data_IF_125161723971
#
_entry.id   IF_125161723971
#
_cell.length_a   1.000
_cell.length_b   1.000
_cell.length_c   1.000
_cell.angle_alpha   90.00
_cell.angle_beta   90.00
_cell.angle_gamma   90.00
#
_symmetry.space_group_name_H-M   'P 1'
#
loop_
_entity.id
_entity.type
_entity.pdbx_description
1 polymer ?
#
# COMPACT_ATOMS: atom_id res chain seq x y z
N UNK A 1 -15.58 37.47 12.85
CA UNK A 1 -14.34 37.11 12.11
C UNK A 1 -14.62 35.89 10.90
N UNK A 2 -15.35 35.39 9.59
CA UNK A 2 -15.72 34.49 9.31
C UNK A 2 -14.67 33.44 9.63
N UNK A 3 -15.07 32.43 9.71
CA UNK A 3 -13.76 31.39 10.00
C UNK A 3 -13.64 30.76 8.90
N UNK A 4 -12.26 30.38 8.71
CA UNK A 4 -12.33 30.48 7.29
C UNK A 4 -12.21 28.86 6.90
N UNK A 5 -13.04 28.61 5.87
CA UNK A 5 -13.23 27.14 5.42
C UNK A 5 -12.30 26.70 4.05
N UNK A 6 -11.87 25.30 4.39
CA UNK A 6 -10.87 24.63 4.08
C UNK A 6 -11.64 23.62 3.14
N UNK A 7 -11.16 23.39 2.20
CA UNK A 7 -11.30 22.01 1.18
C UNK A 7 -10.39 21.13 1.43
N UNK A 8 -11.21 20.10 2.11
CA UNK A 8 -9.88 18.61 1.95
C UNK A 8 -10.40 17.66 1.35
N UNK A 9 -9.54 16.68 0.71
CA UNK A 9 -9.58 15.93 -0.14
C UNK A 9 -10.44 14.49 0.45
N UNK A 10 -9.74 14.66 1.97
CA UNK A 10 -10.84 13.32 2.48
C UNK A 10 -11.62 13.44 3.78
N UNK A 11 -12.41 14.49 3.66
CA UNK A 11 -13.38 14.72 4.76
C UNK A 11 -14.87 14.11 4.47
N UNK A 12 -15.15 13.55 5.45
CA UNK A 12 -14.59 13.25 6.41
C UNK A 12 -13.45 11.81 6.14
N UNK A 13 -12.46 11.85 7.01
CA UNK A 13 -12.07 10.65 7.20
C UNK A 13 -12.45 9.35 6.53
N UNK A 14 -11.55 8.57 6.17
CA UNK A 14 -12.07 6.81 6.40
C UNK A 14 -12.11 6.23 8.13
N UNK A 15 -13.24 6.22 8.23
CA UNK A 15 -13.97 5.60 10.28
C UNK A 15 -13.12 4.44 10.65
N UNK A 16 -12.28 4.55 11.66
CA UNK A 16 -11.88 3.09 12.16
C UNK A 16 -12.79 2.66 13.05
N UNK A 17 -12.85 1.57 12.19
CA UNK A 17 -14.82 1.17 13.38
C UNK A 17 -13.74 -0.50 14.33
N UNK A 18 -13.90 -0.08 15.46
CA UNK A 18 -13.51 -1.07 16.65
C UNK A 18 -11.76 -0.58 16.89
N UNK A 19 -11.73 -1.70 17.29
CA UNK A 19 -9.47 -1.58 17.49
C UNK A 19 -9.19 -0.96 16.57
N UNK A 20 -8.48 0.10 16.82
CA UNK A 20 -7.62 0.18 15.57
C UNK A 20 -6.24 -0.55 15.15
N UNK A 21 -6.19 -0.98 13.86
CA UNK A 21 -5.09 -1.57 13.15
C UNK A 21 -4.59 -1.25 12.65
N UNK A 22 -2.57 -2.05 12.33
CA UNK A 22 -1.92 -1.08 11.58
C UNK A 22 -2.40 -0.36 10.01
N UNK A 23 -3.34 -1.96 9.32
CA UNK A 23 -3.58 -0.91 8.05
C UNK A 23 -4.44 0.30 8.14
N UNK A 24 -5.48 0.51 9.23
CA UNK A 24 -6.59 1.61 9.41
C UNK A 24 -6.27 2.39 9.72
N UNK A 25 -4.71 2.53 10.42
CA UNK A 25 -4.02 3.98 10.66
C UNK A 25 -3.30 4.21 9.86
N UNK A 26 -2.59 3.31 9.28
CA UNK A 26 -1.78 3.55 8.04
C UNK A 26 -2.81 4.30 6.74
N UNK A 27 -3.53 4.46 6.59
CA UNK A 27 -4.60 4.79 5.52
C UNK A 27 -4.79 5.82 6.06
N UNK A 28 -5.36 6.20 7.44
CA UNK A 28 -5.88 7.58 8.12
C UNK A 28 -4.77 8.40 7.92
N UNK A 29 -3.49 8.07 8.19
CA UNK A 29 -2.34 8.80 7.86
C UNK A 29 -2.35 9.19 6.48
N UNK A 30 -2.54 8.68 5.77
CA UNK A 30 -1.91 8.83 4.28
C UNK A 30 -2.96 10.40 3.95
N UNK A 31 -4.38 10.13 4.28
CA UNK A 31 -5.39 10.79 4.03
C UNK A 31 -5.26 11.94 5.19
N UNK A 32 -4.91 12.20 5.98
CA UNK A 32 -4.61 13.14 7.34
C UNK A 32 -3.80 14.05 6.58
N UNK A 33 -2.34 13.25 6.29
CA UNK A 33 -1.33 14.01 5.19
C UNK A 33 -1.63 14.83 4.06
N UNK A 34 -3.03 13.67 3.23
CA UNK A 34 -2.77 14.25 2.27
C UNK A 34 -3.70 15.70 2.43
N UNK A 35 -4.75 15.71 3.14
CA UNK A 35 -5.93 16.96 3.79
C UNK A 35 -4.34 17.94 4.23
N UNK A 36 -3.86 17.79 5.30
CA UNK A 36 -3.16 18.75 5.57
C UNK A 36 -1.83 19.54 4.40
N UNK A 37 -1.16 18.54 3.23
CA UNK A 37 -0.94 19.41 2.41
C UNK A 37 -1.71 20.20 1.53
N UNK A 38 -3.20 19.48 1.33
CA UNK A 38 -3.90 20.70 0.38
C UNK A 38 -3.86 22.02 0.37
N UNK A 39 -3.83 22.22 2.16
CA UNK A 39 -3.84 23.55 2.39
C UNK A 39 -2.38 24.35 2.58
N UNK A 40 -2.53 25.56 1.37
CA UNK A 40 -0.93 26.33 1.45
C UNK A 40 -0.32 26.66 2.16
N UNK A 41 0.97 27.18 2.93
CA UNK A 41 1.29 27.52 3.80
C UNK A 41 2.58 28.47 2.82
N UNK A 42 2.47 29.90 3.52
CA UNK A 42 3.81 30.14 3.38
C UNK A 42 5.34 29.90 4.00
N UNK A 43 4.61 29.01 5.12
CA UNK A 43 6.14 28.40 5.91
C UNK A 43 6.81 27.72 5.46
N UNK A 44 6.05 26.83 4.64
CA UNK A 44 6.61 25.66 3.86
C UNK A 44 6.69 25.28 3.07
N UNK A 45 6.96 24.29 1.94
CA UNK A 45 6.62 23.77 0.42
C UNK A 45 5.92 22.99 0.57
N UNK A 46 5.07 22.41 1.47
CA UNK A 46 4.27 21.07 1.75
C UNK A 46 3.42 21.39 1.90
N UNK A 47 2.67 22.34 2.36
CA UNK A 47 1.30 22.72 3.14
C UNK A 47 1.37 22.99 4.80
N UNK A 48 0.16 22.33 5.09
CA UNK A 48 0.78 22.48 6.56
C UNK A 48 1.18 20.77 6.86
N UNK A 49 1.27 19.86 6.45
CA UNK A 49 1.82 18.45 6.08
C UNK A 49 3.02 18.61 7.53
N UNK A 50 3.48 19.60 8.20
CA UNK A 50 4.51 19.49 9.78
C UNK A 50 2.99 19.54 10.57
N UNK A 51 2.34 19.81 10.67
CA UNK A 51 1.09 19.78 11.51
C UNK A 51 0.81 18.02 12.41
N UNK A 52 1.51 17.30 11.14
CA UNK A 52 0.77 15.81 11.26
C UNK A 52 2.20 14.43 10.91
N UNK A 53 3.22 15.37 11.00
CA UNK A 53 4.36 14.96 10.65
C UNK A 53 5.22 15.25 11.90
N UNK A 54 6.31 13.84 12.33
CA UNK A 54 7.25 14.81 12.87
C UNK A 54 8.56 15.79 12.15
N UNK A 55 9.18 16.57 13.12
CA UNK A 55 10.00 17.33 12.54
C UNK A 55 11.10 16.63 12.02
N UNK A 56 11.57 15.55 12.83
CA UNK A 56 12.84 15.05 11.89
C UNK A 56 12.09 14.28 10.31
N UNK A 57 10.90 13.76 9.96
CA UNK A 57 10.50 13.68 8.84
C UNK A 57 9.95 14.39 7.81
N UNK A 58 9.34 15.77 8.78
CA UNK A 58 8.89 16.93 7.71
C UNK A 58 10.29 17.06 7.34
N UNK A 59 11.33 17.92 7.87
CA UNK A 59 12.68 17.79 7.15
C UNK A 59 13.59 17.58 6.22
N UNK A 60 13.30 16.14 6.26
CA UNK A 60 13.75 14.76 5.45
C UNK A 60 13.48 14.95 3.95
N UNK A 61 12.03 15.40 4.27
CA UNK A 61 11.23 15.76 3.17
C UNK A 61 11.08 16.51 1.89
N UNK A 62 10.92 18.11 3.59
CA UNK A 62 11.21 19.41 2.90
C UNK A 62 12.41 20.22 2.51
N UNK A 63 13.49 19.48 2.62
CA UNK A 63 14.73 19.95 2.85
C UNK A 63 14.95 21.19 3.74
N UNK A 64 14.42 21.44 4.17
CA UNK A 64 14.03 22.52 5.38
C UNK A 64 13.00 22.50 6.38
N UNK A 65 13.66 22.76 8.13
CA UNK A 65 12.59 22.50 9.09
C UNK A 65 11.21 23.66 8.83
N UNK A 66 9.94 22.98 9.16
CA UNK A 66 9.04 23.85 8.78
C UNK A 66 8.86 24.85 10.28
N UNK A 67 8.69 26.44 10.25
CA UNK A 67 8.60 27.42 11.11
C UNK A 67 7.30 27.83 11.29
N UNK A 68 6.70 27.23 12.82
CA UNK A 68 5.44 27.48 12.66
C UNK A 68 5.57 29.08 13.01
N UNK A 69 4.35 29.50 12.12
CA UNK A 69 4.13 31.39 12.60
C UNK A 69 3.54 31.58 13.86
N UNK A 70 4.31 32.29 14.90
CA UNK A 70 4.11 32.94 16.09
C UNK A 70 2.56 33.52 15.94
N UNK A 71 2.56 34.12 17.36
CA UNK A 71 1.57 34.72 17.46
C UNK A 71 1.95 36.04 16.96
N UNK A 72 0.60 36.98 16.40
CA UNK A 72 1.64 38.14 15.89
C UNK A 72 1.11 39.23 16.87
N UNK A 73 2.71 40.30 17.37
CA UNK A 73 2.03 41.25 18.00
C UNK A 73 2.53 41.93 17.21
N UNK A 74 1.65 43.19 17.23
CA UNK A 74 1.17 44.73 16.89
C UNK A 74 2.85 45.32 17.03
N UNK A 75 3.88 45.60 15.58
CA UNK A 75 4.87 46.73 15.76
C UNK A 75 4.24 47.93 16.43
N UNK A 76 5.42 48.38 17.35
CA UNK A 76 5.70 49.26 17.99
C UNK A 76 5.79 50.58 16.58
N UNK A 77 4.88 51.56 16.88
CA UNK A 77 5.37 52.72 16.11
C UNK A 77 6.61 53.34 16.33
N UNK A 78 7.82 53.23 15.09
CA UNK A 78 8.79 54.43 15.64
C UNK A 78 8.50 55.90 15.04
N UNK A 79 9.63 56.45 16.31
CA UNK A 79 8.98 57.85 15.99
C UNK A 79 10.03 58.25 14.48
N UNK A 80 8.82 59.63 13.59
CA UNK A 80 9.22 59.71 12.49
C UNK A 80 9.36 58.90 11.55
N UNK A 81 8.63 57.80 11.89
CA UNK A 81 7.69 56.64 10.58
C UNK A 81 7.01 57.71 9.50
N UNK A 82 7.54 57.49 8.23
CA UNK A 82 6.73 57.70 7.44
C UNK A 82 5.38 56.98 7.04
N UNK A 83 4.67 57.77 6.21
CA UNK A 83 3.03 56.88 5.92
C UNK A 83 3.90 55.57 5.34
N UNK A 84 4.35 55.68 4.29
CA UNK A 84 4.74 54.12 3.99
C UNK A 84 5.06 52.96 4.55
N UNK A 85 5.76 53.44 5.62
CA UNK A 85 6.92 52.67 6.66
C UNK A 85 5.57 51.88 7.95
N UNK A 86 4.76 53.00 7.73
CA UNK A 86 3.64 52.50 8.68
C UNK A 86 2.48 52.14 7.93
N UNK A 87 2.17 51.48 6.92
CA UNK A 87 1.14 51.29 5.85
C UNK A 87 2.14 50.11 5.45
N UNK A 88 2.99 49.28 5.70
CA UNK A 88 4.23 48.14 4.96
C UNK A 88 4.10 47.73 6.49
N UNK A 89 4.36 48.09 7.85
CA UNK A 89 4.41 47.33 8.86
C UNK A 89 2.85 46.88 9.03
N UNK A 90 1.82 47.71 9.22
CA UNK A 90 0.42 47.13 9.10
C UNK A 90 0.33 46.28 8.08
N UNK A 91 0.74 46.03 7.17
CA UNK A 91 0.32 45.09 6.07
C UNK A 91 1.10 43.60 6.80
N UNK A 92 2.08 43.89 7.15
CA UNK A 92 3.36 42.82 7.66
C UNK A 92 1.97 41.70 8.92
N UNK A 93 2.14 43.03 9.45
CA UNK A 93 1.12 42.66 10.86
C UNK A 93 0.11 41.86 10.11
N UNK A 94 -0.76 42.07 9.37
CA UNK A 94 -1.89 41.80 9.53
C UNK A 94 -1.74 40.33 8.31
N UNK A 95 -0.80 40.06 7.52
CA UNK A 95 -0.20 39.08 7.17
C UNK A 95 0.34 38.14 7.70
N UNK A 96 0.71 38.43 9.11
CA UNK A 96 0.87 37.62 9.92
C UNK A 96 -0.27 36.82 10.67
N UNK A 97 -0.75 37.92 11.16
CA UNK A 97 -2.44 37.61 11.99
C UNK A 97 -3.09 36.51 10.35
N UNK A 98 -3.47 36.64 9.78
CA UNK A 98 -4.16 35.65 8.63
C UNK A 98 -2.75 34.58 8.54
N UNK A 99 -1.72 34.72 8.58
CA UNK A 99 -1.45 32.90 8.80
C UNK A 99 -1.27 32.14 9.79
N UNK A 100 -1.19 33.15 10.65
CA UNK A 100 -0.96 32.49 12.15
C UNK A 100 -2.24 31.81 12.35
N UNK A 101 -3.93 32.55 12.45
CA UNK A 101 -4.89 32.12 12.27
C UNK A 101 -5.88 31.55 11.53
N UNK A 102 -4.57 30.84 10.13
CA UNK A 102 -5.05 29.96 9.44
C UNK A 102 -4.06 28.85 9.96
N UNK A 103 -2.96 28.80 10.26
CA UNK A 103 -2.31 27.89 11.14
C UNK A 103 -3.36 27.21 11.94
N UNK A 104 -3.46 27.57 13.07
CA UNK A 104 -4.51 27.51 14.28
C UNK A 104 -5.50 26.92 13.63
N UNK A 105 -6.27 27.41 12.52
CA UNK A 105 -7.76 27.15 12.02
C UNK A 105 -7.01 25.17 11.50
N UNK A 106 -6.09 25.13 10.81
CA UNK A 106 -5.90 23.85 10.31
C UNK A 106 -5.44 22.87 11.15
N UNK A 107 -4.90 23.01 12.52
CA UNK A 107 -4.23 22.45 13.20
C UNK A 107 -5.89 22.12 14.27
N UNK A 108 -6.60 23.10 14.21
CA UNK A 108 -7.61 22.45 15.22
C UNK A 108 -8.18 21.57 13.93
N UNK A 109 -9.09 21.22 12.85
CA UNK A 109 -9.65 21.31 12.27
C UNK A 109 -9.16 19.77 11.46
N UNK A 110 -7.35 19.53 11.42
CA UNK A 110 -6.87 18.33 11.80
C UNK A 110 -6.82 17.17 12.78
N UNK A 111 -7.34 17.86 13.87
CA UNK A 111 -7.20 17.57 15.38
C UNK A 111 -8.71 16.71 15.17
N UNK A 112 -9.92 17.32 15.10
CA UNK A 112 -10.90 17.00 14.57
C UNK A 112 -11.44 15.99 13.77
N UNK A 113 -10.64 15.67 12.68
CA UNK A 113 -11.13 14.46 11.68
C UNK A 113 -10.52 13.62 12.26
N UNK A 114 -9.19 13.43 13.05
CA UNK A 114 -8.74 12.77 13.67
C UNK A 114 -9.50 12.36 14.91
N UNK A 115 -10.08 12.82 15.68
CA UNK A 115 -11.04 12.47 16.71
C UNK A 115 -12.23 12.05 16.45
N UNK A 116 -12.81 12.22 15.42
CA UNK A 116 -13.96 12.09 14.64
C UNK A 116 -13.79 10.47 13.97
N UNK A 117 -12.57 10.12 13.34
CA UNK A 117 -12.26 9.25 13.02
C UNK A 117 -12.07 7.75 13.29
N UNK A 118 -11.71 8.02 15.36
CA UNK A 118 -11.28 7.35 15.82
C UNK A 118 -12.08 7.22 17.19
N UNK A 119 -12.95 6.00 17.32
CA UNK A 119 -13.22 5.66 19.08
C UNK A 119 -12.53 6.25 19.66
N UNK A 120 -13.38 7.40 21.10
CA UNK A 120 -12.90 8.02 21.94
C UNK A 120 -12.01 7.23 23.26
N UNK A 121 -12.19 5.78 23.18
CA UNK A 121 -11.50 4.75 24.22
C UNK A 121 -10.02 4.72 23.85
N UNK A 122 -9.55 4.65 22.35
CA UNK A 122 -8.24 4.90 21.47
C UNK A 122 -7.44 5.80 22.04
N UNK A 123 -8.26 7.09 22.14
CA UNK A 123 -7.32 8.41 22.15
C UNK A 123 -7.06 9.07 23.97
N UNK A 124 -8.28 8.31 24.08
CA UNK A 124 -8.84 8.21 26.03
C UNK A 124 -7.42 9.01 26.92
N UNK A 125 -6.23 8.19 26.33
CA UNK A 125 -4.96 8.30 27.36
C UNK A 125 -4.57 9.55 27.39
N UNK A 126 -5.04 10.10 26.14
CA UNK A 126 -4.72 12.23 25.57
C UNK A 126 -5.62 13.13 26.48
N UNK A 127 -7.07 12.69 27.25
CA UNK A 127 -7.83 13.22 26.92
C UNK A 127 -7.73 13.49 28.71
N UNK A 128 -7.11 15.11 28.93
CA UNK A 128 -7.15 15.51 30.13
C UNK A 128 -8.16 16.01 30.78
N UNK A 129 -8.25 15.80 32.03
CA UNK A 129 -9.64 15.88 33.19
C UNK A 129 -10.24 17.12 33.00
N UNK A 130 -9.18 18.13 32.74
CA UNK A 130 -9.93 19.26 32.70
C UNK A 130 -9.87 20.10 31.92
N UNK A 131 -9.20 19.70 30.76
CA UNK A 131 -9.09 20.74 29.38
C UNK A 131 -9.05 19.92 28.33
N UNK A 132 -9.70 18.42 28.46
CA UNK A 132 -9.66 17.47 27.34
C UNK A 132 -8.46 17.42 26.04
N UNK A 133 -8.73 17.94 25.02
CA UNK A 133 -8.03 17.72 24.15
C UNK A 133 -7.36 19.20 23.68
N UNK A 134 -7.45 19.98 24.31
CA UNK A 134 -7.16 21.48 24.45
C UNK A 134 -5.90 21.26 23.80
N UNK A 135 -4.70 21.09 24.46
CA UNK A 135 -3.08 20.90 24.28
C UNK A 135 -2.92 20.43 23.73
N UNK A 136 -3.88 18.92 22.83
CA UNK A 136 -3.27 17.63 22.38
C UNK A 136 -3.07 18.02 20.68
N UNK A 137 -1.63 17.95 20.02
CA UNK A 137 -1.55 18.40 18.62
C UNK A 137 -2.25 17.10 17.78
N UNK A 138 -2.73 17.26 16.55
CA UNK A 138 -2.55 16.42 15.51
C UNK A 138 -2.18 15.36 15.46
N UNK A 139 -0.60 16.15 15.65
CA UNK A 139 1.01 15.07 15.33
C UNK A 139 0.63 13.99 16.88
N UNK A 140 0.27 14.32 17.55
CA UNK A 140 0.64 13.51 18.94
C UNK A 140 -0.61 12.82 19.04
N UNK A 141 -1.63 13.04 18.53
CA UNK A 141 -3.01 11.80 18.77
C UNK A 141 -2.11 10.77 17.29
N UNK A 142 -1.62 10.93 16.48
CA UNK A 142 -1.25 10.17 14.91
C UNK A 142 0.06 9.22 15.84
N UNK A 143 0.83 9.69 16.53
CA UNK A 143 1.66 9.45 17.26
C UNK A 143 1.27 8.50 18.15
N UNK A 144 0.28 8.92 19.27
CA UNK A 144 -0.35 7.65 20.26
C UNK A 144 -0.81 6.62 19.25
N UNK A 145 -1.69 6.55 17.94
CA UNK A 145 -2.31 5.28 17.71
C UNK A 145 -1.36 4.63 17.06
N UNK A 146 -0.48 5.02 16.64
CA UNK A 146 1.06 4.58 15.32
C UNK A 146 1.60 3.72 16.74
N UNK A 147 1.98 4.41 17.74
CA UNK A 147 2.83 3.80 18.50
C UNK A 147 2.47 2.36 19.81
N UNK A 148 0.59 2.53 19.89
CA UNK A 148 0.03 1.78 20.49
C UNK A 148 -0.34 0.90 20.01
N UNK A 149 -1.54 1.07 18.49
CA UNK A 149 -1.71 0.22 17.83
C UNK A 149 -1.52 0.24 16.34
N UNK A 150 -0.65 0.86 15.97
CA UNK A 150 0.09 0.49 14.43
C UNK A 150 1.04 -0.48 14.35
N UNK A 151 1.31 -1.13 14.95
CA UNK A 151 2.01 -2.50 15.39
C UNK A 151 1.62 -3.25 14.15
N UNK A 152 2.29 -3.85 12.81
CA UNK A 152 1.82 -4.91 11.95
C UNK A 152 1.98 -6.30 12.30
N UNK A 153 0.98 -6.62 13.22
CA UNK A 153 0.82 -7.99 13.64
C UNK A 153 1.23 -9.18 12.26
N UNK A 154 1.15 -10.54 13.05
CA UNK A 154 1.19 -11.46 11.84
C UNK A 154 -0.54 -11.72 11.73
N UNK A 155 -0.89 -11.83 11.97
CA UNK A 155 -2.75 -11.54 12.04
C UNK A 155 -2.74 -10.71 10.56
N UNK A 156 -2.50 -9.80 10.59
CA UNK A 156 -2.28 -8.40 9.70
C UNK A 156 -1.54 -8.74 8.53
N UNK A 157 -0.48 -9.55 8.67
CA UNK A 157 0.27 -10.04 7.46
C UNK A 157 -0.22 -11.23 6.69
N UNK A 158 -1.14 -11.91 7.46
CA UNK A 158 -1.82 -13.20 6.98
C UNK A 158 -2.71 -12.48 6.40
N UNK A 159 -3.28 -11.84 7.11
CA UNK A 159 -5.10 -10.91 6.25
C UNK A 159 -4.45 -10.53 5.47
N UNK A 160 -3.53 -9.76 5.05
CA UNK A 160 -2.74 -8.83 3.62
C UNK A 160 -2.36 -10.25 2.54
N UNK A 161 -1.87 -11.32 3.27
CA UNK A 161 -1.77 -12.62 2.11
C UNK A 161 -2.97 -13.04 1.89
N UNK A 162 -3.77 -13.17 2.40
CA UNK A 162 -5.24 -13.57 2.06
C UNK A 162 -5.91 -12.90 0.90
N UNK A 163 -5.38 -11.68 0.58
CA UNK A 163 -6.01 -10.85 -0.26
C UNK A 163 -5.44 -11.11 -1.90
N UNK A 164 -3.96 -11.73 -1.84
CA UNK A 164 -3.66 -12.11 -2.63
C UNK A 164 -4.16 -13.48 -3.14
N UNK A 165 -4.68 -14.26 -2.39
CA UNK A 165 -5.68 -15.37 -2.47
C UNK A 165 -6.77 -15.35 -3.44
N UNK A 166 -7.48 -13.96 -3.05
CA UNK A 166 -8.97 -13.89 -3.07
C UNK A 166 -9.48 -14.09 -3.94
N UNK A 167 -10.10 -14.51 -5.21
CA UNK A 167 -10.88 -14.87 -6.03
C UNK A 167 -10.77 -13.23 -6.57
N UNK A 168 -10.58 -13.65 -8.32
CA UNK A 168 -10.51 -12.24 -8.93
C UNK A 168 -11.42 -12.36 -9.86
N UNK A 169 -12.38 -11.27 -10.10
CA UNK A 169 -13.25 -11.37 -11.37
C UNK A 169 -13.02 -11.38 -12.98
N UNK A 170 -13.00 -11.96 -13.73
CA UNK A 170 -12.85 -11.92 -15.12
C UNK A 170 -12.93 -10.79 -15.94
N UNK A 171 -13.99 -9.93 -15.38
CA UNK A 171 -14.37 -8.62 -15.77
C UNK A 171 -13.70 -7.63 -15.43
N UNK A 172 -13.20 -7.88 -14.18
CA UNK A 172 -12.43 -6.95 -13.96
C UNK A 172 -11.34 -6.15 -14.56
N UNK A 173 -10.48 -5.25 -14.51
CA UNK A 173 -9.49 -4.79 -15.34
C UNK A 173 -8.40 -5.54 -14.76
N UNK A 174 -7.20 -5.65 -15.41
CA UNK A 174 -5.93 -6.14 -15.06
C UNK A 174 -5.36 -5.48 -13.60
N UNK A 175 -5.65 -4.18 -14.22
CA UNK A 175 -5.01 -2.84 -13.05
C UNK A 175 -5.79 -3.33 -12.10
N UNK A 176 -6.76 -3.68 -11.66
CA UNK A 176 -7.01 -3.95 -10.16
C UNK A 176 -6.52 -4.89 -9.44
N UNK A 177 -5.83 -6.20 -10.41
CA UNK A 177 -5.35 -7.13 -9.92
C UNK A 177 -3.76 -6.86 -9.61
N UNK A 178 -3.00 -6.14 -10.41
CA UNK A 178 -1.62 -5.47 -10.26
C UNK A 178 -1.71 -4.53 -8.93
N UNK A 179 -2.98 -3.77 -9.37
CA UNK A 179 -2.79 -2.81 -8.19
C UNK A 179 -2.90 -3.57 -6.55
N UNK A 180 -3.56 -4.63 -6.64
CA UNK A 180 -3.66 -5.56 -5.06
C UNK A 180 -2.56 -6.04 -4.87
N UNK A 181 -2.20 -6.53 -5.88
CA UNK A 181 -0.39 -7.13 -5.56
C UNK A 181 0.85 -6.03 -5.55
N UNK A 182 0.56 -4.95 -6.12
CA UNK A 182 1.74 -3.86 -5.42
C UNK A 182 1.62 -3.39 -3.94
N UNK A 183 -0.04 -2.96 -3.90
CA UNK A 183 -0.48 -2.80 -2.24
C UNK A 183 -0.09 -3.67 -1.00
N UNK A 184 -0.14 -5.07 -1.62
CA UNK A 184 0.42 -6.23 -0.23
C UNK A 184 1.61 -6.23 -0.25
N UNK A 185 2.42 -6.30 -1.30
CA UNK A 185 4.06 -6.14 -1.07
C UNK A 185 4.08 -5.06 -0.50
N UNK A 186 3.95 -3.73 -0.78
CA UNK A 186 3.86 -2.37 -0.12
C UNK A 186 3.78 -2.75 1.51
N UNK A 187 2.58 -2.97 1.76
CA UNK A 187 2.09 -3.78 3.08
C UNK A 187 3.18 -4.23 4.05
N UNK A 188 4.00 -5.34 3.56
CA UNK A 188 4.75 -6.24 4.20
C UNK A 188 6.31 -5.57 3.99
N UNK A 189 6.54 -4.86 3.05
CA UNK A 189 8.07 -4.26 2.81
C UNK A 189 8.79 -4.30 3.63
N UNK A 190 8.57 -3.82 5.10
CA UNK A 190 9.24 -3.03 5.87
C UNK A 190 9.23 -3.86 7.29
N UNK A 191 8.51 -4.75 7.22
CA UNK A 191 8.39 -6.02 7.78
C UNK A 191 9.51 -6.95 8.36
N UNK A 192 9.65 -7.89 9.02
CA UNK A 192 10.50 -9.07 9.21
C UNK A 192 10.08 -9.87 8.14
N UNK A 193 8.80 -9.80 7.24
CA UNK A 193 8.35 -10.84 6.49
C UNK A 193 7.80 -10.29 5.19
N UNK A 194 8.53 -10.18 4.21
CA UNK A 194 8.06 -9.04 3.07
C UNK A 194 7.73 -10.15 2.33
N UNK A 195 6.77 -10.10 1.35
CA UNK A 195 6.21 -10.48 -0.04
C UNK A 195 6.83 -10.82 -1.00
N UNK A 196 8.11 -11.52 -1.61
CA UNK A 196 8.88 -11.48 -3.06
C UNK A 196 7.48 -11.31 -3.74
N UNK A 197 8.27 -10.38 -5.11
CA UNK A 197 6.94 -10.45 -6.17
C UNK A 197 6.78 -11.36 -6.67
N UNK A 198 7.82 -12.61 -7.23
CA UNK A 198 7.47 -13.70 -7.54
C UNK A 198 6.76 -14.46 -7.11
N UNK A 199 6.20 -14.18 -5.14
CA UNK A 199 5.61 -15.12 -4.49
C UNK A 199 4.23 -14.27 -4.51
N UNK A 200 3.74 -13.17 -4.78
CA UNK A 200 2.92 -12.41 -4.79
C UNK A 200 1.94 -13.15 -6.15
N UNK A 201 2.90 -13.09 -7.35
CA UNK A 201 2.26 -13.24 -8.72
C UNK A 201 2.06 -14.49 -8.52
N UNK A 202 2.91 -15.49 -7.60
CA UNK A 202 2.49 -17.11 -7.90
C UNK A 202 0.90 -17.26 -6.97
N UNK A 203 0.88 -16.63 -6.05
CA UNK A 203 -0.52 -16.47 -5.35
C UNK A 203 -1.62 -15.99 -5.89
N UNK A 204 -1.85 -15.03 -6.71
CA UNK A 204 -2.88 -14.83 -7.92
C UNK A 204 -2.90 -15.90 -9.08
N UNK A 205 -1.88 -16.37 -9.16
CA UNK A 205 -2.14 -17.66 -10.04
C UNK A 205 -2.86 -18.99 -9.59
N UNK A 206 -3.25 -19.13 -8.09
CA UNK A 206 -3.43 -20.28 -7.67
C UNK A 206 -4.97 -19.61 -6.90
N UNK A 207 -6.47 -19.92 -7.58
CA UNK A 207 -7.47 -19.68 -7.33
C UNK A 207 -7.78 -20.92 -5.47
N UNK A 208 -8.28 -20.32 -4.41
CA UNK A 208 -8.45 -21.07 -3.24
C UNK A 208 -9.34 -21.94 -3.35
N UNK A 209 -8.57 -22.97 -3.36
CA UNK A 209 -9.30 -24.74 -3.27
C UNK A 209 -8.68 -25.79 -3.66
N UNK A 210 -7.37 -25.30 -3.54
CA UNK A 210 -6.02 -26.51 -3.13
C UNK A 210 -5.21 -26.95 -2.15
N UNK A 211 -5.97 -26.94 -0.77
CA UNK A 211 -5.57 -27.22 0.50
C UNK A 211 -6.59 -28.10 1.27
N UNK A 212 -6.34 -29.69 0.97
CA UNK A 212 -6.10 -30.37 2.21
C UNK A 212 -5.45 -31.40 2.12
N UNK A 213 -4.88 -31.92 3.03
CA UNK A 213 -4.42 -33.08 3.69
C UNK A 213 -2.86 -33.87 2.82
N UNK A 214 -1.41 -33.31 3.62
CA UNK A 214 -0.78 -34.61 3.58
C UNK A 214 0.12 -33.76 4.71
N UNK A 215 -0.14 -33.77 5.91
CA UNK A 215 0.98 -33.44 6.78
C UNK A 215 1.14 -35.22 7.76
N UNK A 216 1.81 -35.60 7.21
CA UNK A 216 2.57 -37.08 7.75
C UNK A 216 4.24 -37.11 7.31
N UNK A 217 5.25 -36.75 7.79
CA UNK A 217 6.58 -36.96 7.68
C UNK A 217 6.40 -38.65 8.65
N UNK A 218 7.10 -39.40 8.60
CA UNK A 218 8.73 -39.56 8.55
C UNK A 218 9.44 -41.14 7.62
N UNK A 219 10.88 -40.71 7.50
CA UNK A 219 12.03 -40.97 8.14
C UNK A 219 13.30 -40.94 7.27
N UNK A 220 14.54 -39.97 7.34
CA UNK A 220 15.74 -40.35 7.00
C UNK A 220 16.29 -40.63 5.70
N UNK A 221 16.85 -39.77 4.64
CA UNK A 221 17.77 -38.87 4.46
C UNK A 221 19.19 -40.20 3.42
N UNK A 222 19.87 -39.19 3.34
CA UNK A 222 20.55 -37.91 3.34
C UNK A 222 20.49 -36.53 2.26
N UNK A 223 21.66 -35.70 2.53
CA UNK A 223 21.44 -34.77 2.13
C UNK A 223 22.75 -34.85 0.51
N UNK A 224 23.00 -34.23 -0.51
CA UNK A 224 24.00 -33.73 -1.17
C UNK A 224 23.43 -33.16 -2.04
N UNK A 225 24.07 -31.51 -2.14
CA UNK A 225 24.20 -30.26 -3.32
C UNK A 225 24.77 -30.41 -4.23
N UNK A 226 23.76 -30.54 -4.82
CA UNK A 226 24.46 -29.70 -6.48
C UNK A 226 24.06 -29.36 -7.44
N UNK A 227 24.51 -28.03 -8.37
CA UNK A 227 24.17 -27.68 -9.77
C UNK A 227 23.05 -28.08 -10.19
N UNK A 228 22.23 -26.82 -10.54
CA UNK A 228 20.98 -26.83 -11.99
C UNK A 228 21.70 -27.66 -13.44
N UNK A 229 20.76 -28.32 -14.04
CA UNK A 229 21.29 -28.54 -15.64
C UNK A 229 20.47 -27.75 -16.47
N UNK A 230 20.97 -27.24 -17.33
CA UNK A 230 19.97 -27.37 -18.31
C UNK A 230 19.58 -28.81 -19.31
N UNK A 231 18.89 -29.07 -18.82
CA UNK A 231 17.62 -30.37 -19.94
C UNK A 231 16.47 -29.74 -20.97
N UNK A 232 16.77 -30.23 -21.33
CA UNK A 232 15.42 -30.40 -22.72
C UNK A 232 14.42 -31.21 -22.29
N UNK A 233 14.02 -30.99 -21.64
CA UNK A 233 12.41 -31.47 -20.84
C UNK A 233 11.32 -31.21 -21.91
N UNK A 234 10.58 -32.72 -22.17
CA UNK A 234 9.55 -32.40 -23.04
C UNK A 234 8.33 -32.62 -22.37
N UNK A 235 8.64 -32.82 -21.04
CA UNK A 235 7.65 -32.45 -20.32
C UNK A 235 7.89 -32.08 -19.13
N UNK A 236 7.06 -31.86 -18.39
CA UNK A 236 6.80 -31.29 -17.04
C UNK A 236 5.97 -32.25 -16.19
N UNK A 237 6.21 -32.66 -15.05
CA UNK A 237 5.47 -32.97 -13.78
C UNK A 237 5.61 -32.18 -12.49
N UNK A 238 4.03 -31.93 -11.98
CA UNK A 238 3.25 -31.28 -11.06
C UNK A 238 2.67 -32.16 -10.44
N UNK A 239 3.10 -32.61 -8.94
CA UNK A 239 1.93 -32.74 -8.24
C UNK A 239 1.51 -34.07 -8.69
N UNK A 240 2.72 -35.23 -9.71
CA UNK A 240 2.25 -36.39 -9.80
C UNK A 240 1.37 -36.62 -11.71
N UNK A 241 1.48 -35.38 -11.87
CA UNK A 241 0.56 -34.96 -13.16
C UNK A 241 1.43 -34.73 -14.10
N UNK A 242 2.18 -35.62 -15.05
CA UNK A 242 3.10 -35.56 -16.23
C UNK A 242 2.20 -35.16 -17.67
N UNK A 243 2.94 -33.61 -17.86
CA UNK A 243 2.34 -33.19 -18.87
C UNK A 243 3.12 -32.78 -20.14
N UNK A 244 2.74 -32.93 -21.45
CA UNK A 244 4.19 -33.12 -22.76
C UNK A 244 3.49 -31.98 -23.55
N UNK A 245 5.21 -31.77 -24.15
CA UNK A 245 4.92 -29.77 -24.89
C UNK A 245 4.83 -30.49 -26.54
N UNK A 246 3.87 -29.94 -26.78
CA UNK A 246 3.77 -29.73 -28.36
C UNK A 246 3.84 -28.60 -29.22
N UNK A 247 5.09 -27.76 -29.72
CA UNK A 247 5.32 -26.18 -30.19
C UNK A 247 3.77 -25.73 -30.49
N UNK A 248 2.71 -26.93 -31.74
CA UNK A 248 1.88 -26.21 -32.20
C UNK A 248 0.45 -26.02 -31.32
N UNK A 249 0.00 -27.70 -30.42
CA UNK A 249 -0.74 -27.23 -29.28
C UNK A 249 -0.06 -27.56 -27.98
N UNK A 250 0.45 -27.41 -27.24
CA UNK A 250 0.85 -26.94 -26.00
C UNK A 250 0.80 -27.71 -25.27
N UNK A 251 0.64 -27.69 -23.53
CA UNK A 251 0.50 -28.95 -22.83
C UNK A 251 -0.58 -29.86 -23.18
N UNK A 252 -0.32 -31.16 -22.81
CA UNK A 252 -1.07 -32.15 -22.95
C UNK A 252 -0.95 -33.21 -22.17
N UNK A 253 -1.83 -34.04 -21.45
CA UNK A 253 -1.52 -35.07 -20.70
C UNK A 253 -0.95 -36.58 -21.78
N UNK A 254 -1.31 -36.80 -23.06
CA UNK A 254 -0.84 -37.73 -23.55
C UNK A 254 0.41 -37.69 -23.80
N UNK A 255 1.25 -38.90 -23.19
CA UNK A 255 3.03 -38.97 -23.19
C UNK A 255 3.24 -39.04 -24.82
N UNK A 256 2.58 -39.34 -25.74
CA UNK A 256 3.09 -38.82 -27.11
C UNK A 256 2.47 -37.74 -27.85
N UNK A 257 2.36 -36.39 -26.42
CA UNK A 257 2.05 -35.01 -27.14
C UNK A 257 3.45 -34.30 -27.17
N UNK A 258 3.80 -34.81 -28.18
CA UNK A 258 5.69 -34.31 -27.84
C UNK A 258 5.63 -33.19 -29.26
N UNK A 259 6.55 -32.07 -29.67
CA UNK A 259 6.38 -31.36 -31.11
C UNK A 259 7.88 -32.77 -31.78
N UNK A 260 8.05 -33.33 -31.11
CA UNK A 260 8.68 -34.52 -31.97
C UNK A 260 7.98 -35.23 -32.26
N UNK A 261 7.11 -35.52 -32.06
CA UNK A 261 5.95 -36.77 -32.50
C UNK A 261 4.21 -36.33 -32.88
N UNK A 262 4.84 -34.83 -33.14
CA UNK A 262 3.31 -34.22 -33.85
C UNK A 262 3.09 -34.21 -35.38
N UNK A 263 1.74 -35.49 -35.50
CA UNK A 263 1.01 -35.65 -36.39
C UNK A 263 0.59 -34.63 -37.35
N UNK A 264 -0.07 -33.82 -36.77
CA UNK A 264 -0.94 -32.60 -37.26
C UNK A 264 -0.56 -31.26 -36.78
N UNK A 265 0.90 -30.88 -37.25
CA UNK A 265 1.92 -29.77 -37.25
C UNK A 265 1.09 -28.35 -37.66
N UNK A 266 0.91 -27.52 -37.13
CA UNK A 266 0.74 -26.27 -37.79
C UNK A 266 1.80 -25.28 -38.80
N UNK A 267 1.71 -24.59 -39.57
CA UNK A 267 2.59 -23.88 -40.57
C UNK A 267 4.25 -23.93 -40.13
N UNK A 268 4.27 -23.38 -38.50
CA UNK A 268 5.43 -23.32 -38.36
C UNK A 268 5.98 -24.22 -37.05
N UNK A 269 5.70 -25.42 -37.22
CA UNK A 269 5.86 -25.92 -36.01
C UNK A 269 7.24 -26.32 -36.22
N UNK A 270 8.02 -26.42 -34.77
CA UNK A 270 9.49 -26.86 -34.59
C UNK A 270 9.33 -28.31 -33.98
N UNK A 271 9.60 -29.02 -34.87
CA UNK A 271 9.67 -30.50 -34.03
C UNK A 271 10.94 -30.51 -32.75
N UNK A 272 11.99 -30.11 -32.57
CA UNK A 272 12.77 -29.75 -31.12
C UNK A 272 12.37 -28.78 -30.40
N UNK A 273 11.26 -28.43 -30.44
CA UNK A 273 10.93 -27.42 -29.58
C UNK A 273 10.58 -28.68 -28.13
N UNK A 274 10.67 -27.77 -26.93
CA UNK A 274 10.54 -28.59 -25.75
C UNK A 274 9.75 -27.92 -24.75
N UNK A 275 9.46 -27.78 -23.44
CA UNK A 275 8.44 -27.16 -22.26
C UNK A 275 9.49 -26.11 -22.05
N UNK A 276 10.35 -26.86 -21.47
CA UNK A 276 11.74 -25.69 -21.14
C UNK A 276 12.79 -24.87 -22.26
N UNK A 277 12.12 -25.02 -23.46
CA UNK A 277 12.80 -23.98 -24.70
C UNK A 277 11.44 -24.25 -25.83
N UNK A 278 10.01 -23.19 -25.57
CA UNK A 278 9.46 -23.92 -26.45
C UNK A 278 9.58 -22.83 -27.79
N UNK A 279 10.85 -22.23 -28.24
CA UNK A 279 10.94 -21.58 -29.14
C UNK A 279 9.79 -21.15 -30.44
N UNK A 280 9.15 -19.90 -29.16
CA UNK A 280 7.70 -19.31 -29.88
C UNK A 280 6.77 -19.68 -30.14
N UNK A 281 6.43 -21.16 -29.76
CA UNK A 281 5.42 -21.92 -29.74
C UNK A 281 4.65 -21.92 -28.90
N UNK A 282 3.28 -22.49 -29.31
CA UNK A 282 1.87 -22.37 -27.55
C UNK A 282 2.12 -23.05 -26.62
N UNK A 283 1.86 -21.63 -26.08
CA UNK A 283 1.99 -21.74 -24.25
C UNK A 283 0.43 -22.16 -23.47
N UNK A 284 -0.06 -22.29 -24.32
CA UNK A 284 -1.89 -22.86 -23.97
C UNK A 284 -1.78 -24.52 -23.20
N UNK A 285 -2.19 -24.76 -21.65
CA UNK A 285 -2.85 -25.58 -21.34
C UNK A 285 -3.71 -26.56 -22.44
N UNK A 286 -3.88 -27.40 -23.24
CA UNK A 286 -5.14 -28.11 -24.12
C UNK A 286 -6.04 -28.74 -23.29
N UNK A 287 -7.13 -27.99 -22.93
CA UNK A 287 -7.99 -28.25 -21.47
C UNK A 287 -8.89 -29.43 -22.76
N UNK A 288 -9.30 -29.74 -23.89
CA UNK A 288 -10.00 -30.34 -24.72
C UNK A 288 -10.29 -32.17 -24.27
N UNK A 289 -8.88 -32.30 -23.46
CA UNK A 289 -9.03 -34.02 -23.01
C UNK A 289 -10.00 -34.07 -21.85
N UNK A 290 -10.83 -33.02 -20.81
CA UNK A 290 -11.27 -32.95 -20.42
C UNK A 290 -13.11 -33.53 -20.86
N UNK A 291 -13.45 -32.93 -21.71
CA UNK A 291 -14.86 -33.22 -22.45
C UNK A 291 -14.63 -34.18 -23.67
N UNK A 292 -14.65 -35.50 -23.10
CA UNK A 292 -15.25 -36.65 -23.85
C UNK A 292 -15.11 -38.13 -22.47
N UNK A 293 -16.45 -37.75 -21.91
CA UNK A 293 -17.19 -39.37 -21.62
C UNK A 293 -18.67 -38.77 -21.26
N UNK A 294 -19.98 -39.27 -22.38
CA UNK A 294 -21.01 -38.95 -22.37
C UNK A 294 -21.65 -39.99 -21.36
N UNK A 295 -22.62 -40.20 -21.02
CA UNK A 295 -23.75 -41.02 -20.43
C UNK A 295 -23.49 -42.35 -19.66
#
# INVERSE_FOLDING_TARGET
MSVPTFVYPHDPLTPIIGRPTAPAIILMTKEIFANAKSVPSKYGSHGHLALVMTTADYTARAGQAYTAPTFPIRPTRVASATTAQINDANQDYADAVSAYDKHISVQQNLKQQILNAVEPIFTKKLDDKIHGYADVTPQELLTHLTTKYGTITHTDLEDNRKKLSSPWNPDDDLDIIWGRVTDCMAFAKDTSQPIPEATAISSILRPAGFHSANFATPPNAPATASAAPTTSSNSITVDSTTMYYCWSHGLGFNPNHTSATCQHPSEKHDHTATIRNPKGGCRLINTAAFRRSPS
#
